data_IF_464408539687
#
_entry.id   IF_464408539687
#
_cell.length_a   1.000
_cell.length_b   1.000
_cell.length_c   1.000
_cell.angle_alpha   90.00
_cell.angle_beta   90.00
_cell.angle_gamma   90.00
#
_symmetry.space_group_name_H-M   'P 1'
#
loop_
_entity.id
_entity.type
_entity.pdbx_description
1 polymer ?
#
# COMPACT_ATOMS: atom_id res chain seq x y z
N UNK A 1 19.18 -12.70 -14.31
CA UNK A 1 18.67 -11.33 -13.56
C UNK A 1 18.60 -11.62 -12.44
N UNK A 2 18.78 -10.79 -11.44
CA UNK A 2 18.57 -10.87 -9.98
C UNK A 2 17.40 -9.74 -9.60
N UNK A 3 16.72 -10.68 -9.07
CA UNK A 3 15.56 -10.18 -8.03
C UNK A 3 15.48 -10.18 -6.85
N UNK A 4 14.75 -9.28 -5.72
CA UNK A 4 14.34 -9.30 -4.83
C UNK A 4 13.37 -9.16 -4.19
N UNK A 5 12.14 -9.78 -3.38
CA UNK A 5 11.31 -9.68 -2.91
C UNK A 5 11.53 -9.53 -1.59
N UNK A 6 10.25 -8.58 -0.66
CA UNK A 6 10.33 -8.60 1.01
C UNK A 6 8.52 -8.25 1.19
N UNK A 7 7.96 -9.00 2.39
CA UNK A 7 6.98 -8.91 2.73
C UNK A 7 7.10 -9.00 4.11
N UNK A 8 6.64 -7.80 4.67
CA UNK A 8 7.21 -6.63 5.94
C UNK A 8 5.36 -6.65 6.63
N UNK A 9 5.54 -6.97 8.12
CA UNK A 9 4.12 -6.86 8.74
C UNK A 9 4.44 -5.91 9.80
N UNK A 10 3.77 -4.62 10.32
CA UNK A 10 4.72 -4.16 11.83
C UNK A 10 3.41 -2.81 11.56
N UNK A 11 4.30 -1.97 12.61
CA UNK A 11 3.71 -1.00 12.78
C UNK A 11 4.41 0.30 12.37
N UNK A 12 3.59 1.57 11.65
CA UNK A 12 3.82 2.87 11.35
C UNK A 12 4.85 3.18 12.64
N UNK A 13 6.03 4.19 12.53
CA UNK A 13 6.99 4.97 13.65
C UNK A 13 6.30 6.05 13.76
N UNK A 14 6.01 6.58 12.98
CA UNK A 14 5.34 7.86 12.26
C UNK A 14 4.53 7.70 11.44
N UNK A 15 4.05 8.98 11.13
CA UNK A 15 3.11 9.60 10.41
C UNK A 15 3.80 9.35 8.78
N UNK A 16 2.96 8.86 7.49
CA UNK A 16 4.05 9.10 6.37
C UNK A 16 4.13 9.83 5.89
N UNK A 17 5.71 10.68 5.54
CA UNK A 17 5.75 11.81 4.85
C UNK A 17 6.01 11.96 3.46
N UNK A 18 5.03 13.04 2.80
CA UNK A 18 4.18 12.78 1.53
C UNK A 18 5.23 13.97 1.01
N UNK A 19 5.95 13.83 0.05
CA UNK A 19 6.68 14.67 -0.99
C UNK A 19 6.23 14.68 -2.83
N UNK A 20 6.74 15.58 -2.89
CA UNK A 20 6.59 15.87 -4.74
C UNK A 20 7.63 16.61 -5.48
N UNK A 21 8.16 15.12 -5.90
CA UNK A 21 9.18 15.47 -6.90
C UNK A 21 9.28 16.94 -7.91
N UNK A 22 10.16 17.17 -8.19
CA UNK A 22 10.06 18.29 -9.33
C UNK A 22 9.25 18.06 -10.57
N UNK A 23 9.15 16.79 -11.23
CA UNK A 23 8.15 16.23 -12.05
C UNK A 23 6.56 16.18 -11.72
N UNK A 24 6.10 16.53 -10.20
CA UNK A 24 4.78 16.36 -9.81
C UNK A 24 5.03 14.71 -9.12
N UNK A 25 5.98 14.02 -9.30
CA UNK A 25 5.77 12.43 -8.47
C UNK A 25 5.30 12.48 -7.61
N UNK A 26 4.71 12.24 -6.74
CA UNK A 26 4.25 11.95 -5.23
C UNK A 26 5.27 10.91 -4.76
N UNK A 27 6.17 11.20 -3.90
CA UNK A 27 6.72 9.53 -2.43
C UNK A 27 6.21 9.93 -1.50
N UNK A 28 6.13 9.05 -0.43
CA UNK A 28 5.73 8.98 0.78
C UNK A 28 7.00 7.83 1.43
N UNK A 29 7.08 8.16 2.35
CA UNK A 29 8.13 7.35 3.33
C UNK A 29 7.70 7.67 4.76
N UNK A 30 7.73 6.55 5.53
CA UNK A 30 7.97 6.66 6.88
C UNK A 30 8.39 5.09 7.71
N UNK A 31 8.76 4.80 8.35
CA UNK A 31 9.27 3.86 9.45
C UNK A 31 8.14 2.86 9.27
N UNK A 32 8.69 1.50 9.42
CA UNK A 32 7.78 0.13 9.85
C UNK A 32 8.47 -0.85 10.81
N UNK A 33 8.01 -0.63 12.11
CA UNK A 33 8.27 -1.17 13.20
C UNK A 33 8.04 -2.95 13.40
N UNK A 34 8.75 -3.84 12.88
CA UNK A 34 8.64 -5.55 12.65
C UNK A 34 8.76 -6.13 13.98
N UNK A 35 7.94 -6.46 14.80
CA UNK A 35 8.25 -7.27 15.92
C UNK A 35 8.51 -8.72 16.27
N UNK A 36 9.57 -8.77 16.76
CA UNK A 36 9.76 -10.85 16.31
C UNK A 36 9.85 -11.10 17.84
N UNK A 37 8.77 -12.25 18.30
CA UNK A 37 9.10 -13.13 19.38
C UNK A 37 9.62 -14.23 18.91
N UNK A 38 10.31 -14.40 19.41
CA UNK A 38 11.09 -15.95 20.24
C UNK A 38 11.51 -16.42 21.50
N UNK A 39 11.82 -17.76 21.59
CA UNK A 39 12.56 -18.27 22.39
C UNK A 39 14.04 -18.56 22.91
N UNK A 40 14.75 -18.00 23.82
CA UNK A 40 15.83 -18.28 24.59
C UNK A 40 16.18 -19.06 25.59
N UNK A 41 16.37 -19.87 25.38
CA UNK A 41 16.35 -20.68 27.38
C UNK A 41 15.81 -20.75 28.16
N UNK A 42 13.96 -20.90 27.58
CA UNK A 42 13.10 -21.12 27.67
C UNK A 42 12.42 -19.75 28.06
N UNK A 43 12.72 -18.95 27.52
CA UNK A 43 12.46 -17.37 28.39
C UNK A 43 11.90 -17.13 26.53
N UNK A 44 11.11 -15.89 26.62
CA UNK A 44 10.18 -15.10 25.62
C UNK A 44 10.76 -13.92 25.59
N UNK A 45 11.51 -13.51 24.24
CA UNK A 45 12.40 -12.35 24.01
C UNK A 45 11.47 -12.20 23.02
N UNK A 46 11.35 -10.49 22.70
CA UNK A 46 10.92 -10.13 22.18
C UNK A 46 12.45 -8.74 21.10
N UNK A 47 12.17 -8.96 19.47
CA UNK A 47 13.15 -8.09 18.92
C UNK A 47 12.18 -7.21 17.89
N UNK A 48 12.63 -6.10 17.70
CA UNK A 48 11.86 -5.27 17.14
C UNK A 48 12.84 -4.67 16.00
N UNK A 49 12.59 -4.67 14.38
CA UNK A 49 13.55 -4.17 13.64
C UNK A 49 12.96 -3.26 12.81
N UNK A 50 13.39 -1.90 12.86
CA UNK A 50 13.19 -0.73 11.87
C UNK A 50 13.29 -1.05 10.75
N UNK A 51 12.95 -1.02 9.81
CA UNK A 51 12.63 -0.30 8.02
C UNK A 51 12.16 0.74 7.43
N UNK A 52 12.84 1.50 6.36
CA UNK A 52 12.47 2.53 5.97
C UNK A 52 11.88 2.17 4.63
N UNK A 53 10.80 2.69 4.53
CA UNK A 53 9.54 2.07 3.05
C UNK A 53 9.53 3.63 2.63
N UNK A 54 9.43 3.24 1.09
CA UNK A 54 9.31 4.39 0.29
C UNK A 54 8.41 4.02 -0.62
N UNK A 55 7.35 4.57 -1.13
CA UNK A 55 6.02 4.21 -1.72
C UNK A 55 5.98 6.00 -2.98
N UNK A 56 6.34 5.35 -4.30
CA UNK A 56 6.17 5.79 -5.26
C UNK A 56 4.87 6.44 -5.97
N UNK A 57 4.12 7.50 -6.12
CA UNK A 57 3.34 7.51 -7.11
C UNK A 57 1.74 7.60 -6.23
N UNK A 58 0.82 7.32 -6.53
CA UNK A 58 -0.47 7.11 -6.23
C UNK A 58 -0.65 6.22 -5.03
N UNK A 59 -0.04 4.70 -5.15
CA UNK A 59 0.27 4.16 -3.67
C UNK A 59 0.86 5.08 -2.62
N UNK A 60 1.83 6.26 -3.15
CA UNK A 60 2.25 6.60 -1.84
C UNK A 60 1.18 7.44 -1.18
N UNK A 61 0.48 8.43 -2.24
CA UNK A 61 -0.09 9.35 -1.98
C UNK A 61 -1.60 8.37 -0.82
N UNK A 62 -2.11 7.84 -1.68
CA UNK A 62 -2.80 6.86 -0.83
C UNK A 62 -2.45 5.98 0.68
N UNK A 63 -1.07 5.78 0.55
CA UNK A 63 -0.93 5.16 1.84
C UNK A 63 -0.56 6.85 2.71
N UNK A 64 0.03 7.89 2.37
CA UNK A 64 0.25 8.68 3.28
C UNK A 64 -1.59 9.61 3.78
N UNK A 65 -2.66 8.94 3.18
CA UNK A 65 -4.01 9.68 2.90
C UNK A 65 -4.83 8.58 4.28
N UNK A 66 -4.35 7.32 4.55
CA UNK A 66 -5.02 6.32 4.82
C UNK A 66 -4.19 5.87 6.47
N UNK A 67 -2.76 5.84 6.10
CA UNK A 67 -1.94 5.47 7.52
C UNK A 67 -1.20 6.49 8.28
N UNK A 68 -1.02 5.97 9.51
CA UNK A 68 -1.22 7.05 10.58
C UNK A 68 0.12 6.16 11.77
N UNK A 69 1.27 6.97 12.69
CA UNK A 69 1.82 6.29 13.18
C UNK A 69 0.67 5.40 13.83
N UNK A 70 1.35 3.72 14.34
CA UNK A 70 0.84 3.41 15.17
C UNK A 70 -0.14 2.11 14.07
N UNK A 71 -0.31 2.85 13.19
CA UNK A 71 -1.23 1.65 11.72
C UNK A 71 -0.37 0.78 12.07
N UNK A 72 -1.23 -0.61 11.85
CA UNK A 72 -0.55 -1.91 11.96
C UNK A 72 -0.62 -2.07 10.35
N UNK A 73 0.64 -2.34 9.44
CA UNK A 73 0.25 -2.81 7.67
C UNK A 73 0.87 -3.20 7.33
N UNK A 74 0.81 -4.20 5.90
CA UNK A 74 1.34 -4.90 5.56
C UNK A 74 1.83 -4.36 4.24
N UNK A 75 3.39 -4.30 3.99
CA UNK A 75 4.32 -4.21 2.94
C UNK A 75 4.43 -5.22 2.13
N UNK A 76 4.51 -4.88 0.70
CA UNK A 76 5.09 -5.95 0.27
C UNK A 76 5.70 -5.10 -1.06
N UNK A 77 7.48 -5.17 -1.07
CA UNK A 77 8.45 -4.49 -2.03
C UNK A 77 9.55 -5.37 -2.61
N UNK A 78 10.42 -4.33 -2.70
CA UNK A 78 11.88 -4.95 -2.28
C UNK A 78 12.96 -3.96 -1.83
N UNK A 79 14.04 -4.50 -2.16
CA UNK A 79 15.29 -4.06 -1.18
C UNK A 79 15.92 -3.04 -1.74
N UNK A 80 16.39 -2.36 -1.58
CA UNK A 80 16.93 -1.37 -2.53
C UNK A 80 17.90 -1.14 -1.67
N UNK A 81 19.23 -0.51 -1.88
CA UNK A 81 20.45 0.26 -1.13
C UNK A 81 21.00 1.71 -2.33
N UNK A 82 20.55 2.28 -1.49
CA UNK A 82 20.92 4.25 -1.86
C UNK A 82 22.49 4.25 -1.42
N UNK A 83 22.82 5.24 -1.76
CA UNK A 83 24.80 5.23 -1.42
C UNK A 83 24.84 7.14 -1.57
N UNK A 84 25.27 7.71 -1.03
CA UNK A 84 25.57 8.90 -1.25
C UNK A 84 26.83 9.29 -0.52
N UNK A 85 27.52 10.58 -0.80
CA UNK A 85 28.98 11.41 -0.35
C UNK A 85 28.40 12.24 0.43
N UNK A 86 28.68 12.27 1.57
CA UNK A 86 28.38 13.80 2.83
C UNK A 86 29.33 14.85 2.17
N UNK A 87 28.90 15.96 2.55
CA UNK A 87 29.98 17.42 2.10
C UNK A 87 31.61 17.24 2.72
N UNK A 88 31.38 16.43 3.86
CA UNK A 88 32.91 15.77 4.12
C UNK A 88 33.80 14.69 4.06
N UNK A 89 32.91 14.06 2.51
CA UNK A 89 33.82 13.18 1.78
C UNK A 89 33.65 11.71 2.62
N UNK A 90 32.15 11.25 3.53
CA UNK A 90 31.82 10.24 4.36
C UNK A 90 31.10 9.57 3.11
N UNK A 91 31.50 8.45 2.73
CA UNK A 91 30.34 7.33 2.01
C UNK A 91 29.18 6.77 3.05
N UNK A 92 28.08 7.11 2.94
CA UNK A 92 26.70 6.22 3.58
C UNK A 92 26.15 5.84 2.61
N UNK A 93 25.67 4.76 3.19
CA UNK A 93 24.28 3.76 2.46
C UNK A 93 23.10 3.66 3.39
N UNK A 94 22.22 3.35 2.63
CA UNK A 94 21.02 2.97 3.52
C UNK A 94 20.33 1.94 2.56
N UNK A 95 19.83 0.96 3.09
CA UNK A 95 18.60 -0.02 2.62
C UNK A 95 17.48 0.12 3.18
N UNK A 96 16.56 0.57 1.72
CA UNK A 96 15.14 0.72 1.95
C UNK A 96 14.12 0.01 1.02
N UNK A 97 12.67 0.02 1.84
CA UNK A 97 11.78 -0.94 1.13
C UNK A 97 10.93 -0.21 0.04
N UNK A 98 11.06 -0.51 -1.06
CA UNK A 98 10.26 0.38 -2.08
C UNK A 98 9.30 -0.44 -2.00
N UNK A 99 8.26 0.17 -1.88
CA UNK A 99 6.83 -0.86 -2.14
C UNK A 99 6.22 -0.68 -2.98
N UNK A 100 5.89 -1.94 -3.50
CA UNK A 100 4.25 -2.38 -4.26
C UNK A 100 3.34 -2.36 -4.54
N UNK A 101 3.14 -3.16 -2.90
CA UNK A 101 1.50 -2.68 -2.59
C UNK A 101 1.87 -2.89 -0.53
N UNK A 102 0.65 -2.24 -0.63
CA UNK A 102 0.64 -1.42 1.08
C UNK A 102 -0.94 -1.73 1.06
N UNK A 103 -1.39 -2.36 2.41
CA UNK A 103 -2.28 -2.21 3.03
C UNK A 103 -2.28 -2.44 4.42
N UNK A 104 -3.12 -2.20 4.93
CA UNK A 104 -3.73 -1.98 6.69
C UNK A 104 -3.81 -3.00 7.22
N UNK A 105 -3.52 -3.97 8.04
CA UNK A 105 -3.81 -5.16 8.43
C UNK A 105 -4.91 -4.64 9.25
N UNK A 106 -5.78 -6.08 8.98
CA UNK A 106 -6.99 -5.91 9.79
C UNK A 106 -7.32 -6.84 10.98
N UNK A 107 -5.85 -7.58 11.14
CA UNK A 107 -5.64 -8.42 12.49
C UNK A 107 -6.58 -7.89 13.35
N UNK A 108 -6.42 -6.84 13.54
CA UNK A 108 -7.29 -6.19 14.86
C UNK A 108 -7.66 -4.79 14.97
N UNK A 109 -8.17 -4.64 13.35
CA UNK A 109 -9.31 -3.35 13.10
C UNK A 109 -9.66 -3.47 12.19
N UNK A 110 -10.68 -2.53 11.92
CA UNK A 110 -11.38 -2.74 10.52
C UNK A 110 -11.08 -1.34 9.83
N UNK A 111 -11.26 -1.30 8.67
CA UNK A 111 -11.21 -0.56 7.39
C UNK A 111 -12.39 -0.18 6.52
N UNK A 112 -12.34 1.02 6.46
CA UNK A 112 -13.42 0.65 5.01
C UNK A 112 -12.87 1.79 3.90
N UNK A 113 -12.98 0.77 2.58
CA UNK A 113 -12.14 1.42 1.48
C UNK A 113 -12.98 2.25 0.42
N UNK A 114 -12.28 3.25 0.06
CA UNK A 114 -13.27 4.19 -0.87
C UNK A 114 -12.50 3.96 -2.11
N UNK A 115 -12.43 3.96 -3.33
CA UNK A 115 -12.09 3.69 -4.72
C UNK A 115 -11.92 4.96 -5.43
N UNK A 116 -10.28 5.24 -5.07
CA UNK A 116 -9.81 6.83 -6.14
C UNK A 116 -10.31 6.32 -7.22
N UNK A 117 -10.82 7.74 -8.01
CA UNK A 117 -11.09 7.83 -9.36
C UNK A 117 -9.70 7.94 -10.11
N UNK A 118 -9.22 6.53 -11.05
CA UNK A 118 -8.12 7.11 -11.74
C UNK A 118 -7.99 8.52 -12.53
N UNK A 119 -7.09 9.14 -12.12
CA UNK A 119 -7.07 10.50 -13.05
C UNK A 119 -5.70 9.76 -14.05
N UNK A 120 -6.63 9.52 -14.85
CA UNK A 120 -6.02 9.29 -16.36
C UNK A 120 -7.12 8.39 -17.25
N UNK A 121 -6.81 9.53 -18.67
CA UNK A 121 -6.89 9.40 -19.89
C UNK A 121 -8.76 9.90 -20.36
N UNK A 122 -8.70 10.81 -20.32
CA UNK A 122 -9.61 11.43 -21.22
C UNK A 122 -9.81 11.29 -22.05
N UNK A 123 -10.30 9.96 -22.71
CA UNK A 123 -10.29 10.08 -24.14
C UNK A 123 -12.02 9.71 -24.68
N UNK A 124 -12.06 11.39 -24.83
CA UNK A 124 -13.36 11.78 -25.13
C UNK A 124 -13.28 10.90 -26.52
N UNK A 125 -14.82 10.07 -26.09
CA UNK A 125 -15.52 10.20 -27.37
C UNK A 125 -16.54 10.50 -27.37
N UNK A 126 -16.76 12.02 -28.05
CA UNK A 126 -18.03 12.62 -27.72
C UNK A 126 -18.32 11.62 -29.63
N UNK A 127 -19.40 10.97 -29.47
CA UNK A 127 -20.27 10.20 -30.67
C UNK A 127 -21.50 10.58 -30.26
N UNK A 128 -22.57 11.76 -31.35
CA UNK A 128 -23.59 12.22 -30.88
C UNK A 128 -24.48 11.21 -31.62
N UNK A 129 -25.74 11.29 -31.31
CA UNK A 129 -27.00 10.90 -32.05
C UNK A 129 -27.32 9.75 -32.46
N UNK A 130 -28.79 9.95 -31.99
CA UNK A 130 -29.85 8.69 -32.42
C UNK A 130 -30.73 8.12 -31.25
N UNK A 131 -31.94 9.11 -31.00
CA UNK A 131 -33.26 8.74 -30.30
C UNK A 131 -33.27 7.47 -30.92
N UNK A 132 -34.10 6.64 -30.02
CA UNK A 132 -35.08 5.33 -30.17
C UNK A 132 -35.55 5.40 -28.88
N UNK A 133 -37.19 6.27 -28.89
CA UNK A 133 -37.78 5.58 -28.19
C UNK A 133 -38.91 3.73 -28.36
N UNK A 134 -39.40 3.62 -27.30
CA UNK A 134 -39.73 2.17 -27.64
C UNK A 134 -40.06 1.18 -26.11
N UNK A 135 -40.43 1.27 -25.63
CA UNK A 135 -41.83 0.48 -25.02
C UNK A 135 -41.12 -0.93 -23.98
N UNK A 136 -41.68 -1.06 -23.18
CA UNK A 136 -42.55 -1.87 -22.39
C UNK A 136 -41.45 -3.41 -22.37
N UNK A 137 -41.29 -4.10 -20.72
CA UNK A 137 -41.07 -4.82 -20.40
C UNK A 137 -40.31 -5.22 -19.44
N UNK A 138 -41.07 -5.59 -18.74
CA UNK A 138 -40.62 -6.20 -16.97
C UNK A 138 -39.10 -7.10 -17.18
N UNK A 139 -38.20 -6.59 -16.94
CA UNK A 139 -37.17 -8.12 -16.64
C UNK A 139 -37.26 -8.40 -15.20
N UNK A 140 -37.70 -9.35 -15.00
CA UNK A 140 -37.27 -10.09 -13.58
C UNK A 140 -36.25 -10.39 -13.39
N UNK A 141 -36.01 -9.90 -12.00
CA UNK A 141 -34.95 -9.66 -11.11
C UNK A 141 -34.11 -11.02 -11.11
N UNK A 142 -33.54 -11.48 -11.56
CA UNK A 142 -32.59 -12.45 -11.18
C UNK A 142 -32.51 -12.77 -9.72
N UNK A 143 -33.00 -13.94 -8.68
CA UNK A 143 -32.09 -13.65 -7.36
C UNK A 143 -30.41 -14.00 -7.33
N UNK A 144 -29.72 -12.97 -6.77
CA UNK A 144 -28.45 -13.64 -6.49
C UNK A 144 -28.31 -15.05 -6.23
N UNK A 145 -26.82 -15.57 -6.54
CA UNK A 145 -26.81 -17.05 -6.20
C UNK A 145 -26.38 -16.81 -4.43
N UNK A 146 -26.95 -17.37 -3.78
CA UNK A 146 -26.83 -17.73 -2.33
C UNK A 146 -25.30 -18.59 -2.32
N UNK A 147 -23.81 -17.82 -2.12
CA UNK A 147 -22.78 -18.68 -1.81
C UNK A 147 -23.52 -19.57 -0.45
N UNK A 148 -23.26 -20.07 -0.30
CA UNK A 148 -23.67 -20.98 0.32
C UNK A 148 -21.86 -20.92 1.74
N UNK A 149 -22.16 -20.92 3.33
CA UNK A 149 -21.35 -20.47 3.95
C UNK A 149 -20.70 -21.84 3.98
N UNK A 150 -19.33 -21.64 2.86
CA UNK A 150 -18.16 -22.72 3.47
C UNK A 150 -17.57 -21.90 4.29
N UNK A 151 -17.09 -22.15 5.59
CA UNK A 151 -16.21 -22.11 6.39
C UNK A 151 -14.70 -22.43 6.00
N UNK A 152 -13.69 -21.23 5.87
CA UNK A 152 -12.57 -21.99 5.46
C UNK A 152 -11.78 -22.13 6.52
N UNK A 153 -11.48 -23.26 7.20
CA UNK A 153 -10.01 -23.16 8.24
C UNK A 153 -9.19 -22.36 8.71
#
# INVERSE_FOLDING_TARGET
MSSNSVTLIGNLTRDPELRYTTGGRGVASFGLAVNRRYQQNGEWQEQTSFFNVVCWGELGENAAATLTKGSRAIVTGRLEQRSWETNDGEKRSVVEVIADEIGPSLRWATAQVERTERSGGDGGFSGGGGGFSGGGGGAARQPDPIYGDEEPF
#
